data_IF_681070000927
#
_entry.id   IF_681070000927
#
_cell.length_a   1.000
_cell.length_b   1.000
_cell.length_c   1.000
_cell.angle_alpha   90.00
_cell.angle_beta   90.00
_cell.angle_gamma   90.00
#
_symmetry.space_group_name_H-M   'P 1'
#
loop_
_entity.id
_entity.type
_entity.pdbx_description
1 polymer ?
#
# COMPACT_ATOMS: atom_id res chain seq x y z
N UNK A 1 -2.10 21.90 -7.46
CA UNK A 1 -2.15 20.54 -7.16
C UNK A 1 -2.91 19.59 -6.94
N UNK A 2 -2.70 18.80 -7.77
CA UNK A 2 -4.20 17.41 -7.36
C UNK A 2 -4.31 17.10 -5.96
N UNK A 3 -5.18 17.00 -4.87
CA UNK A 3 -5.28 16.43 -3.83
C UNK A 3 -4.18 15.42 -3.74
N UNK A 4 -4.15 14.44 -4.47
CA UNK A 4 -3.15 12.80 -4.78
C UNK A 4 -2.11 13.38 -4.52
N UNK A 5 -1.27 15.01 -5.57
CA UNK A 5 -0.22 15.03 -5.56
C UNK A 5 0.47 15.68 -4.11
N UNK A 6 -0.38 16.13 -3.20
CA UNK A 6 -0.62 16.46 -1.69
C UNK A 6 -0.15 15.13 -0.92
N UNK A 7 -0.74 14.13 -0.83
CA UNK A 7 -1.36 13.35 0.02
C UNK A 7 0.13 12.24 -0.69
N UNK A 8 0.17 11.92 -1.87
CA UNK A 8 1.63 11.69 -2.04
C UNK A 8 3.09 12.06 -1.56
N UNK A 9 3.21 13.41 -1.63
CA UNK A 9 4.20 14.09 -0.89
C UNK A 9 4.10 13.61 0.32
N UNK A 10 3.50 13.80 1.08
CA UNK A 10 3.13 13.49 2.54
C UNK A 10 3.16 12.28 2.76
N UNK A 11 2.97 11.27 2.81
CA UNK A 11 3.46 9.87 2.36
C UNK A 11 4.76 9.59 1.92
N UNK A 12 5.45 10.07 1.06
CA UNK A 12 6.97 9.50 1.10
C UNK A 12 7.32 10.05 2.04
N UNK A 13 6.75 11.76 2.82
CA UNK A 13 7.70 12.03 4.14
C UNK A 13 7.66 11.05 5.21
N UNK A 14 7.14 9.81 4.87
CA UNK A 14 7.07 8.77 6.31
C UNK A 14 7.55 7.48 5.63
N UNK A 15 7.64 7.11 4.39
CA UNK A 15 7.66 5.84 3.90
C UNK A 15 9.27 5.89 3.97
N UNK A 16 9.78 4.70 3.54
CA UNK A 16 11.13 4.67 3.84
C UNK A 16 11.79 4.65 2.31
N UNK A 17 12.87 5.20 1.87
CA UNK A 17 13.77 5.64 0.94
C UNK A 17 14.72 4.46 0.64
N UNK A 18 14.78 3.32 1.13
CA UNK A 18 16.02 2.64 1.08
C UNK A 18 15.74 1.48 0.06
N UNK A 19 14.25 1.28 -0.14
CA UNK A 19 13.86 0.28 -1.20
C UNK A 19 12.81 1.34 -2.03
N UNK A 20 12.90 1.02 -3.57
CA UNK A 20 12.18 1.48 -4.70
C UNK A 20 10.79 1.14 -4.52
N UNK A 21 9.88 1.92 -3.41
CA UNK A 21 8.44 2.03 -3.28
C UNK A 21 7.94 2.59 -3.84
N UNK A 22 6.77 2.74 -4.69
CA UNK A 22 6.25 3.70 -5.41
C UNK A 22 5.05 3.44 -5.18
N UNK A 23 4.15 4.41 -4.58
CA UNK A 23 2.90 4.59 -4.80
C UNK A 23 1.98 5.40 -5.76
N UNK A 24 1.02 4.87 -6.53
CA UNK A 24 0.26 5.57 -7.80
C UNK A 24 -0.89 5.56 -7.75
N UNK A 25 -1.79 6.79 -8.48
CA UNK A 25 -3.07 6.70 -8.31
C UNK A 25 -3.52 7.51 -10.08
N UNK A 26 -4.36 6.82 -10.74
CA UNK A 26 -4.54 7.49 -11.82
C UNK A 26 -6.14 7.54 -11.88
N UNK A 27 -6.73 7.93 -13.00
CA UNK A 27 -8.23 8.10 -13.04
C UNK A 27 -8.45 8.03 -14.34
N UNK A 28 -9.08 7.30 -14.65
CA UNK A 28 -8.57 6.77 -16.39
C UNK A 28 -10.61 7.16 -16.81
N UNK A 29 -10.48 7.87 -17.86
CA UNK A 29 -11.94 8.30 -18.36
C UNK A 29 -12.32 7.37 -19.28
N UNK A 30 -13.24 6.69 -18.92
CA UNK A 30 -14.22 5.33 -19.41
C UNK A 30 -15.59 6.67 -20.36
N UNK A 31 -15.21 7.00 -21.97
CA UNK A 31 -15.97 7.71 -22.30
C UNK A 31 -16.97 6.78 -23.29
N UNK A 32 -17.95 6.27 -23.12
CA UNK A 32 -18.72 5.06 -24.14
C UNK A 32 -20.16 5.20 -24.18
N UNK A 33 -20.78 5.04 -25.39
CA UNK A 33 -22.29 4.64 -25.61
C UNK A 33 -23.45 4.61 -24.87
N UNK A 34 -22.81 4.28 -23.38
CA UNK A 34 -23.59 4.09 -22.12
C UNK A 34 -23.71 4.74 -21.32
N UNK A 35 -22.32 5.98 -21.00
CA UNK A 35 -22.08 6.44 -20.03
C UNK A 35 -20.68 7.05 -20.12
N UNK A 36 -20.08 7.93 -19.28
CA UNK A 36 -19.35 8.75 -19.22
C UNK A 36 -18.82 8.49 -17.54
N UNK A 37 -18.04 7.42 -17.23
CA UNK A 37 -17.44 7.14 -15.90
C UNK A 37 -16.00 7.58 -15.85
N UNK A 38 -15.58 7.50 -14.62
CA UNK A 38 -14.15 8.00 -14.08
C UNK A 38 -13.79 6.50 -13.43
N UNK A 39 -12.56 5.70 -13.80
CA UNK A 39 -12.35 5.06 -13.62
C UNK A 39 -10.91 4.65 -12.61
N UNK A 40 -10.83 5.23 -11.65
CA UNK A 40 -9.93 5.39 -10.87
C UNK A 40 -8.91 3.97 -10.32
N UNK A 41 -7.14 4.43 -10.09
CA UNK A 41 -7.02 3.03 -10.08
C UNK A 41 -5.89 3.35 -9.37
N UNK A 42 -5.68 2.90 -8.12
CA UNK A 42 -4.13 2.38 -7.12
C UNK A 42 -3.29 1.54 -7.38
N UNK A 43 -1.98 1.54 -7.42
CA UNK A 43 -1.26 0.49 -7.77
C UNK A 43 0.30 1.02 -6.93
N UNK A 44 1.19 -0.48 -6.42
CA UNK A 44 1.90 -0.34 -5.26
C UNK A 44 3.27 -0.88 -6.12
N UNK A 45 4.13 -0.15 -6.62
CA UNK A 45 5.44 -0.99 -7.34
C UNK A 45 6.45 -0.93 -6.03
N UNK A 46 7.11 -2.09 -6.08
CA UNK A 46 8.51 -2.41 -5.60
C UNK A 46 9.18 -2.52 -6.51
N UNK A 47 10.78 -2.11 -6.51
CA UNK A 47 11.11 -2.71 -7.48
C UNK A 47 10.85 -2.27 -8.92
N UNK A 48 9.65 -1.37 -9.65
CA UNK A 48 9.09 -1.86 -10.55
C UNK A 48 8.38 -2.94 -10.48
N UNK A 49 7.92 -3.46 -9.61
CA UNK A 49 6.87 -5.07 -9.82
C UNK A 49 5.89 -4.32 -8.98
N UNK A 50 4.98 -4.36 -9.60
CA UNK A 50 3.37 -4.00 -9.21
C UNK A 50 2.93 -5.43 -8.01
N UNK A 51 3.01 -5.00 -6.97
CA UNK A 51 3.02 -6.01 -5.74
C UNK A 51 1.04 -5.55 -4.80
N UNK A 52 0.73 -4.66 -5.30
CA UNK A 52 -0.74 -4.28 -5.08
C UNK A 52 -1.47 -3.32 -6.24
N UNK A 53 -2.53 -3.66 -6.42
CA UNK A 53 -3.04 -3.28 -7.27
C UNK A 53 -4.90 -3.21 -7.16
N UNK A 54 -5.51 -2.45 -6.87
CA UNK A 54 -7.01 -1.76 -7.07
C UNK A 54 -7.38 -1.32 -8.15
N UNK A 55 -8.51 -1.71 -8.83
CA UNK A 55 -8.83 -2.72 -8.71
C UNK A 55 -8.81 -4.16 -9.03
N UNK A 56 -8.11 -4.25 -9.97
CA UNK A 56 -7.18 -5.71 -10.52
C UNK A 56 -6.95 -6.67 -9.66
N UNK A 57 -6.50 -6.85 -8.64
CA UNK A 57 -6.29 -7.64 -7.85
C UNK A 57 -7.92 -8.34 -6.95
N UNK A 58 -9.04 -7.16 -7.28
CA UNK A 58 -10.05 -7.70 -6.55
C UNK A 58 -10.93 -7.60 -7.55
N UNK A 59 -10.81 -7.70 -8.54
CA UNK A 59 -12.23 -8.16 -9.46
C UNK A 59 -12.74 -9.50 -9.64
N UNK A 60 -13.63 -9.78 -9.35
CA UNK A 60 -13.88 -11.03 -9.48
C UNK A 60 -14.64 -11.61 -11.15
N UNK A 61 -14.40 -13.04 -11.00
CA UNK A 61 -15.07 -13.75 -12.45
C UNK A 61 -16.85 -12.80 -13.30
N UNK A 62 -17.50 -12.42 -12.25
CA UNK A 62 -18.30 -12.14 -12.74
C UNK A 62 -18.69 -10.36 -12.68
N UNK A 63 -17.38 -10.10 -12.42
CA UNK A 63 -17.23 -8.78 -13.04
C UNK A 63 -17.46 -7.46 -11.56
N UNK A 64 -17.69 -8.18 -10.81
CA UNK A 64 -17.68 -7.07 -9.45
C UNK A 64 -16.44 -7.49 -8.50
N UNK A 65 -16.22 -6.81 -7.46
CA UNK A 65 -15.31 -6.84 -6.50
C UNK A 65 -15.16 -7.35 -5.68
N UNK A 66 -14.65 -7.84 -5.13
CA UNK A 66 -14.25 -8.67 -3.30
C UNK A 66 -13.19 -7.91 -2.75
N UNK A 67 -13.10 -7.40 -1.17
CA UNK A 67 -12.40 -7.06 -0.60
C UNK A 67 -11.84 -7.91 -0.09
N UNK A 68 -10.94 -8.09 0.85
CA UNK A 68 -10.23 -8.94 1.78
C UNK A 68 -11.15 -9.65 3.07
N UNK A 69 -12.40 -8.77 3.44
CA UNK A 69 -13.61 -9.80 3.93
C UNK A 69 -14.46 -10.29 3.20
N UNK A 70 -14.30 -10.71 1.95
CA UNK A 70 -15.21 -11.35 1.43
C UNK A 70 -16.44 -10.78 0.91
N UNK A 71 -16.42 -8.89 1.33
CA UNK A 71 -17.60 -8.41 0.60
C UNK A 71 -17.78 -8.46 -0.66
N UNK A 72 -18.85 -8.65 -1.67
CA UNK A 72 -18.85 -8.26 -2.66
C UNK A 72 -19.61 -6.87 -3.15
N UNK A 73 -18.67 -5.93 -4.28
CA UNK A 73 -19.46 -5.13 -4.22
C UNK A 73 -19.40 -4.84 -5.74
N UNK A 74 -21.40 -4.15 -6.18
CA UNK A 74 -21.39 -3.81 -7.81
C UNK A 74 -20.22 -2.98 -8.27
N UNK A 75 -19.86 -3.08 -9.20
CA UNK A 75 -19.09 -2.07 -10.42
C UNK A 75 -20.31 -0.84 -11.26
N UNK A 76 -19.96 0.05 -10.93
CA UNK A 76 -19.17 1.21 -10.81
C UNK A 76 -18.88 1.89 -10.00
N UNK A 77 -17.42 2.00 -9.24
CA UNK A 77 -16.97 2.43 -8.29
C UNK A 77 -16.65 3.63 -7.82
N UNK A 78 -17.69 4.43 -6.91
CA UNK A 78 -17.71 5.93 -6.48
C UNK A 78 -17.20 6.15 -5.12
N UNK A 79 -17.32 5.63 -4.04
CA UNK A 79 -16.69 5.72 -2.93
C UNK A 79 -15.50 4.88 -2.78
N UNK A 80 -14.79 3.76 -2.81
CA UNK A 80 -13.66 3.04 -2.69
C UNK A 80 -12.48 4.08 -2.81
N UNK A 81 -12.61 4.97 -3.82
CA UNK A 81 -11.12 5.72 -3.81
C UNK A 81 -11.03 6.59 -3.13
N UNK A 82 -12.35 7.85 -2.54
CA UNK A 82 -12.20 7.92 -1.33
C UNK A 82 -11.92 7.62 0.13
N UNK A 83 -12.04 6.44 -0.17
CA UNK A 83 -12.23 5.31 1.33
C UNK A 83 -10.36 5.44 1.32
N UNK A 84 -9.61 4.96 0.26
CA UNK A 84 -8.45 4.46 0.22
C UNK A 84 -7.30 5.91 0.29
N UNK A 85 -8.28 7.25 -0.12
CA UNK A 85 -7.42 8.26 -0.04
C UNK A 85 -7.44 8.73 1.85
N UNK A 86 -8.57 8.54 2.29
CA UNK A 86 -9.09 8.87 3.64
C UNK A 86 -8.11 8.20 4.37
N UNK A 87 -8.31 6.71 4.06
CA UNK A 87 -7.48 5.73 4.51
C UNK A 87 -5.66 5.78 4.81
N UNK A 88 -5.36 6.77 3.85
CA UNK A 88 -3.81 7.07 3.52
C UNK A 88 -3.65 8.40 4.45
N UNK A 89 -4.88 9.18 4.47
CA UNK A 89 -4.65 10.20 5.13
C UNK A 89 -4.36 9.99 7.06
N UNK A 90 -5.25 9.14 7.33
CA UNK A 90 -5.45 8.30 8.26
C UNK A 90 -4.39 7.90 9.07
N UNK A 91 -3.76 7.55 8.09
CA UNK A 91 -2.21 6.63 8.51
C UNK A 91 -0.77 7.10 8.81
N UNK A 92 -0.57 8.71 7.65
CA UNK A 92 -0.04 9.52 7.73
C UNK A 92 -0.27 10.44 9.35
N UNK A 93 -1.51 10.76 9.33
CA UNK A 93 -1.93 11.46 10.64
C UNK A 93 -1.48 10.39 12.25
N UNK A 94 -1.18 9.14 11.88
CA UNK A 94 -1.34 8.60 13.27
C UNK A 94 0.00 8.76 13.99
N UNK A 95 0.04 8.95 15.47
CA UNK A 95 1.28 9.00 15.91
C UNK A 95 2.37 7.92 15.73
N UNK A 96 3.84 7.87 15.91
CA UNK A 96 4.24 6.61 15.64
C UNK A 96 4.14 5.36 17.49
N UNK A 97 3.81 6.09 17.75
CA UNK A 97 3.67 5.04 19.07
C UNK A 97 2.07 4.34 19.15
N UNK A 98 1.32 4.92 18.26
CA UNK A 98 -0.11 4.58 18.23
C UNK A 98 -0.01 3.51 16.41
N UNK A 99 1.15 3.31 15.71
CA UNK A 99 0.75 2.63 14.66
C UNK A 99 0.44 1.25 14.87
N UNK A 100 1.47 0.19 15.49
CA UNK A 100 2.01 -0.94 15.82
C UNK A 100 0.17 -1.67 16.52
N UNK A 101 -0.56 -0.41 17.49
CA UNK A 101 -1.39 -1.22 18.17
C UNK A 101 -3.14 -0.81 17.25
N UNK A 102 -3.09 0.50 16.86
CA UNK A 102 -4.23 1.23 15.82
C UNK A 102 -4.33 0.06 14.95
N UNK A 103 -5.65 -0.36 15.08
CA UNK A 103 -7.16 -0.50 14.60
C UNK A 103 -7.90 0.92 13.40
N UNK A 104 -7.12 0.19 11.70
CA UNK A 104 -7.65 1.53 11.13
C UNK A 104 -9.15 0.28 10.48
N UNK A 105 -10.43 0.49 10.57
CA UNK A 105 -11.62 0.12 10.54
C UNK A 105 -11.98 0.05 8.99
N UNK A 106 -11.58 1.31 8.12
CA UNK A 106 -11.67 1.00 6.63
C UNK A 106 -10.49 0.29 5.56
N UNK A 107 -9.56 -0.55 6.74
CA UNK A 107 -8.40 -1.02 5.55
C UNK A 107 -9.35 -2.39 4.81
N UNK A 108 -10.08 -2.21 4.06
CA UNK A 108 -11.17 -3.03 3.17
C UNK A 108 -9.97 -4.01 2.35
N UNK A 109 -9.06 -3.24 1.86
CA UNK A 109 -7.96 -3.45 0.72
C UNK A 109 -6.78 -4.33 1.35
N UNK A 110 -6.45 -3.93 2.59
CA UNK A 110 -4.96 -4.65 3.15
C UNK A 110 -4.28 -3.82 3.25
N UNK A 111 -4.14 -2.35 2.74
CA UNK A 111 -3.03 -1.49 2.54
C UNK A 111 -2.61 -1.24 3.49
N UNK A 112 -2.85 -1.33 5.10
CA UNK A 112 -2.30 -0.72 6.04
C UNK A 112 -1.42 -1.54 6.23
N UNK A 113 -0.85 -2.55 6.35
CA UNK A 113 0.06 -3.57 6.62
C UNK A 113 1.10 -3.37 5.91
N UNK A 114 1.03 -3.16 4.14
CA UNK A 114 1.91 -2.50 3.28
C UNK A 114 2.40 -1.32 3.67
N UNK A 115 1.34 -0.21 3.99
CA UNK A 115 2.19 0.84 4.40
C UNK A 115 3.15 0.93 5.53
N UNK A 116 2.53 0.35 6.53
CA UNK A 116 3.61 -0.45 7.78
C UNK A 116 4.93 -1.18 7.83
N UNK A 117 4.54 -1.64 6.49
CA UNK A 117 6.26 -2.36 6.47
C UNK A 117 7.49 -1.19 5.46
N UNK A 118 6.16 -0.44 4.87
CA UNK A 118 6.93 0.69 3.83
C UNK A 118 7.57 1.93 4.93
N UNK A 119 6.96 1.65 6.14
CA UNK A 119 7.08 2.84 7.11
C UNK A 119 8.07 3.44 7.98
N UNK A 120 8.94 4.59 7.62
CA UNK A 120 10.51 4.39 8.42
C UNK A 120 10.20 5.19 9.42
N UNK A 121 9.46 5.25 10.27
CA UNK A 121 9.14 5.56 11.38
C UNK A 121 8.87 4.45 11.96
N UNK A 122 8.96 2.96 11.80
CA UNK A 122 8.98 1.51 12.39
C UNK A 122 10.47 1.12 12.11
N UNK A 123 10.89 1.27 12.74
CA UNK A 123 12.62 0.46 13.16
C UNK A 123 12.65 -0.75 13.26
N UNK A 124 13.61 -1.53 12.38
CA UNK A 124 14.19 -2.84 12.77
C UNK A 124 13.71 -3.71 13.57
N UNK A 125 13.80 -3.10 14.94
CA UNK A 125 13.47 -3.77 16.10
C UNK A 125 12.28 -4.18 16.05
N UNK A 126 11.28 -4.09 15.79
CA UNK A 126 9.86 -4.18 15.35
C UNK A 126 9.12 -5.19 14.15
N UNK A 127 10.38 -5.31 13.03
CA UNK A 127 10.23 -6.31 12.16
C UNK A 127 9.76 -7.78 12.55
N UNK A 128 10.63 -8.12 13.61
CA UNK A 128 10.07 -9.39 13.86
C UNK A 128 8.47 -9.76 14.43
N UNK A 129 7.90 -8.35 15.10
CA UNK A 129 6.62 -8.60 15.39
C UNK A 129 5.69 -8.07 14.25
N UNK A 130 5.84 -7.51 13.54
CA UNK A 130 5.06 -7.42 12.12
C UNK A 130 5.00 -8.65 11.35
N UNK A 131 6.24 -9.24 11.14
CA UNK A 131 6.20 -10.86 10.12
C UNK A 131 5.34 -11.52 10.55
N UNK A 132 4.91 -11.77 11.63
CA UNK A 132 4.41 -12.97 13.11
C UNK A 132 2.80 -12.46 12.82
N UNK A 133 2.78 -11.16 12.50
CA UNK A 133 1.00 -10.66 12.26
C UNK A 133 0.35 -10.63 10.89
N UNK A 134 1.20 -10.64 9.97
CA UNK A 134 1.13 -9.83 8.37
C UNK A 134 0.58 -11.42 7.31
N UNK A 135 -0.12 -11.51 7.02
CA UNK A 135 -0.67 -12.76 6.08
C UNK A 135 -0.23 -11.91 4.53
N UNK A 136 -0.82 -10.74 4.62
CA UNK A 136 -0.83 -10.29 3.10
C UNK A 136 0.68 -10.06 2.45
N UNK A 137 1.04 -11.01 1.08
CA UNK A 137 1.89 -11.28 0.54
C UNK A 137 2.55 -10.07 0.21
N UNK A 138 1.89 -8.58 -0.07
CA UNK A 138 2.94 -7.54 -0.88
C UNK A 138 3.82 -7.18 0.35
N UNK A 139 2.91 -6.66 1.45
CA UNK A 139 3.21 -6.23 2.65
C UNK A 139 4.97 -7.17 3.20
N UNK A 140 4.88 -9.03 3.14
CA UNK A 140 5.70 -9.40 2.98
C UNK A 140 6.53 -9.25 2.53
N UNK A 141 6.74 -9.07 1.27
CA UNK A 141 7.81 -8.33 0.66
C UNK A 141 8.73 -7.48 0.69
N UNK A 142 7.81 -6.44 1.02
CA UNK A 142 8.04 -5.06 1.61
C UNK A 142 9.19 -4.81 2.72
N UNK A 143 9.08 -5.80 3.98
CA UNK A 143 9.31 -6.10 5.15
C UNK A 143 10.78 -6.49 4.35
N UNK A 144 10.67 -7.73 3.93
CA UNK A 144 11.76 -8.78 3.20
C UNK A 144 13.25 -7.69 2.81
N UNK A 145 12.55 -7.04 1.85
CA UNK A 145 13.44 -6.01 1.23
C UNK A 145 13.99 -5.08 2.35
N UNK A 146 13.18 -4.61 3.09
CA UNK A 146 14.31 -3.65 3.95
C UNK A 146 15.22 -4.78 4.90
N UNK A 147 14.74 -5.66 5.16
CA UNK A 147 15.62 -6.99 6.37
C UNK A 147 16.84 -6.95 5.44
N UNK A 148 16.75 -7.45 4.06
CA UNK A 148 17.77 -7.67 3.56
C UNK A 148 18.99 -6.58 3.60
N UNK A 149 18.39 -5.38 3.39
CA UNK A 149 19.23 -3.92 3.42
C UNK A 149 19.75 -3.80 4.72
N UNK A 150 19.44 -4.66 5.74
CA UNK A 150 19.61 -4.53 6.45
C UNK A 150 20.72 -5.59 6.83
N UNK A 151 20.80 -6.68 6.51
CA UNK A 151 21.86 -7.71 6.73
C UNK A 151 22.73 -7.30 5.76
N UNK A 152 22.69 -6.36 4.65
CA UNK A 152 23.71 -5.77 3.96
C UNK A 152 24.86 -4.89 4.72
N UNK A 153 24.03 -4.03 5.52
CA UNK A 153 24.33 -2.87 6.28
C UNK A 153 25.78 -3.40 7.71
N UNK A 154 25.23 -4.72 8.00
CA UNK A 154 26.00 -5.40 8.86
C UNK A 154 26.91 -6.55 8.60
N UNK A 155 27.32 -6.74 7.38
CA UNK A 155 28.46 -7.59 6.29
C UNK A 155 28.93 -6.52 5.66
N UNK A 156 29.92 -6.19 6.31
CA UNK A 156 31.49 -5.66 4.84
C UNK A 156 31.39 -7.10 4.11
N UNK A 157 31.13 -7.51 3.33
CA UNK A 157 31.40 -8.30 2.17
C UNK A 157 32.71 -8.54 1.98
N UNK A 158 33.55 -8.93 2.94
CA UNK A 158 34.66 -8.97 2.41
C UNK A 158 34.55 -10.12 1.46
N UNK A 159 34.35 -9.78 0.18
CA UNK A 159 34.68 -10.33 -1.08
C UNK A 159 36.04 -10.22 -1.28
N UNK A 160 37.17 -10.86 -0.43
CA UNK A 160 37.93 -11.35 -0.87
C UNK A 160 38.08 -12.60 -1.80
N UNK A 161 38.90 -11.83 -2.97
CA UNK A 161 39.50 -12.76 -4.26
C UNK A 161 38.60 -13.95 -4.84
#
# INVERSE_FOLDING_TARGET
MSRWSKLQKELYLIMTDQIDIQVHCAVYRMDSEYGKTNLPRYWITLDQEIIWDYPKQFVTHDGGVRNVTGFVAGYPYNTDISNISKLIREYIETPKNELMSKVFEYDHWGLINILRCADRRIGKRRFGKLRKKIHNKAALKILQARMDLCLKDGKMMSVTR
#
